data_IF_605584650767
#
_entry.id   IF_605584650767
#
_cell.length_a   1.000
_cell.length_b   1.000
_cell.length_c   1.000
_cell.angle_alpha   90.00
_cell.angle_beta   90.00
_cell.angle_gamma   90.00
#
_symmetry.space_group_name_H-M   'P 1'
#
loop_
_entity.id
_entity.type
_entity.pdbx_description
1 polymer ?
#
# COMPACT_ATOMS: atom_id res chain seq x y z
N UNK A 1 -18.01 26.35 -42.08
CA UNK A 1 -17.01 26.89 -40.55
C UNK A 1 -18.47 26.88 -39.49
N UNK A 2 -18.41 26.31 -38.81
CA UNK A 2 -19.04 27.04 -37.31
C UNK A 2 -18.22 26.40 -36.37
N UNK A 3 -17.45 27.20 -35.55
CA UNK A 3 -16.84 26.92 -34.43
C UNK A 3 -17.38 26.59 -33.26
N UNK A 4 -17.63 25.80 -32.52
CA UNK A 4 -18.10 25.70 -31.42
C UNK A 4 -16.95 26.40 -30.02
N UNK A 5 -17.98 27.01 -29.77
CA UNK A 5 -17.54 28.00 -28.69
C UNK A 5 -17.35 26.91 -27.58
N UNK A 6 -15.94 26.24 -27.14
CA UNK A 6 -15.58 25.74 -26.36
C UNK A 6 -15.03 26.89 -24.92
N UNK A 7 -15.77 28.14 -24.64
CA UNK A 7 -15.53 28.79 -23.03
C UNK A 7 -16.74 29.18 -22.38
N UNK A 8 -16.75 28.36 -21.36
CA UNK A 8 -17.24 29.26 -20.03
C UNK A 8 -16.70 27.90 -18.19
N UNK A 9 -16.09 28.52 -17.67
CA UNK A 9 -15.35 28.20 -16.56
C UNK A 9 -16.62 27.69 -15.83
N UNK A 10 -16.18 26.17 -15.79
CA UNK A 10 -16.76 24.92 -14.98
C UNK A 10 -17.15 25.26 -13.50
N UNK A 11 -17.94 25.49 -13.04
CA UNK A 11 -18.11 26.50 -12.11
C UNK A 11 -19.08 25.03 -11.41
N UNK A 12 -18.15 24.92 -10.34
CA UNK A 12 -18.21 23.78 -9.62
C UNK A 12 -19.41 22.89 -8.77
N UNK A 13 -20.39 23.24 -9.45
CA UNK A 13 -22.04 23.00 -9.43
C UNK A 13 -22.19 22.19 -9.24
N UNK A 14 -22.02 20.73 -8.56
CA UNK A 14 -22.17 19.32 -8.72
C UNK A 14 -23.20 18.92 -9.72
N UNK A 15 -23.32 18.26 -11.22
CA UNK A 15 -24.25 17.88 -12.08
C UNK A 15 -24.94 17.06 -11.65
N UNK A 16 -24.70 16.55 -10.75
CA UNK A 16 -25.96 15.56 -9.55
C UNK A 16 -26.76 16.47 -9.22
N UNK A 17 -27.85 15.58 -9.43
CA UNK A 17 -29.12 15.90 -8.67
C UNK A 17 -29.26 16.22 -7.09
N UNK A 18 -29.71 16.65 -6.28
CA UNK A 18 -29.56 16.71 -4.29
C UNK A 18 -30.45 15.50 -3.94
N UNK A 19 -30.65 14.25 -4.62
CA UNK A 19 -31.09 12.79 -4.33
C UNK A 19 -29.74 11.78 -4.14
N UNK A 20 -29.14 12.49 -5.00
CA UNK A 20 -27.15 11.77 -5.65
C UNK A 20 -26.46 12.30 -4.15
N UNK A 21 -27.11 12.02 -3.32
CA UNK A 21 -25.95 12.36 -1.97
C UNK A 21 -25.24 11.12 -1.65
N UNK A 22 -24.32 10.66 -2.41
CA UNK A 22 -23.54 9.10 -1.86
C UNK A 22 -22.99 9.49 -0.49
N UNK A 23 -22.80 9.05 0.41
CA UNK A 23 -22.27 8.51 1.93
C UNK A 23 -21.20 7.67 1.27
N UNK A 24 -19.86 8.07 0.92
CA UNK A 24 -18.45 7.52 0.17
C UNK A 24 -17.86 6.91 1.49
N UNK A 25 -18.26 6.86 3.05
CA UNK A 25 -18.31 6.60 4.13
C UNK A 25 -18.50 4.99 4.01
N UNK A 26 -19.69 4.39 3.12
CA UNK A 26 -20.48 3.22 3.39
C UNK A 26 -19.89 2.80 2.25
N UNK A 27 -19.31 3.40 1.10
CA UNK A 27 -19.03 2.44 -0.06
C UNK A 27 -18.11 1.48 -0.02
N UNK A 28 -18.71 0.18 -0.50
CA UNK A 28 -18.27 -0.78 -0.87
C UNK A 28 -16.46 -0.61 -1.26
N UNK A 29 -15.66 -1.52 -0.75
CA UNK A 29 -14.28 -1.38 -1.45
C UNK A 29 -14.15 -1.49 -2.73
N UNK A 30 -13.42 -0.61 -4.12
CA UNK A 30 -13.32 -1.53 -5.63
C UNK A 30 -12.42 -2.57 -5.23
N UNK A 31 -13.38 -3.60 -5.80
CA UNK A 31 -12.68 -4.95 -5.95
C UNK A 31 -11.61 -5.30 -6.83
N UNK A 32 -11.46 -4.34 -8.40
CA UNK A 32 -10.89 -3.92 -9.35
C UNK A 32 -9.49 -3.03 -8.78
N UNK A 33 -9.50 -1.95 -7.80
CA UNK A 33 -8.77 -1.33 -7.02
C UNK A 33 -7.72 -2.30 -6.05
N UNK A 34 -6.72 -2.64 -6.76
CA UNK A 34 -5.69 -3.07 -5.47
C UNK A 34 -5.73 -2.20 -4.16
N UNK A 35 -5.45 -3.02 -3.21
CA UNK A 35 -5.94 -2.11 -1.99
C UNK A 35 -4.06 -1.24 -1.70
N UNK A 36 -5.22 0.11 -1.65
CA UNK A 36 -4.34 1.18 -2.17
C UNK A 36 -2.82 1.18 -2.05
N UNK A 37 -1.93 1.13 -3.35
CA UNK A 37 -0.39 0.82 -3.24
C UNK A 37 0.55 0.94 -2.39
N UNK A 38 0.31 0.96 -0.87
CA UNK A 38 0.62 0.55 0.67
C UNK A 38 1.84 -0.62 0.39
N UNK A 39 3.12 -0.67 0.33
CA UNK A 39 3.51 -1.83 0.81
C UNK A 39 3.14 -2.88 1.61
N UNK A 40 2.96 -3.84 1.77
CA UNK A 40 2.23 -5.36 2.93
C UNK A 40 2.85 -4.65 4.05
N UNK A 41 1.90 -4.19 4.77
CA UNK A 41 2.61 -3.79 6.21
C UNK A 41 2.57 -5.13 6.79
N UNK A 42 3.73 -5.95 7.13
CA UNK A 42 3.86 -6.97 7.86
C UNK A 42 4.52 -6.84 9.32
N UNK A 43 3.73 -7.13 10.29
CA UNK A 43 3.79 -7.09 11.88
C UNK A 43 4.45 -8.27 12.49
N UNK A 44 5.73 -7.75 13.18
CA UNK A 44 6.42 -8.66 13.38
C UNK A 44 6.10 -8.87 14.99
N UNK A 45 5.70 -9.98 16.13
CA UNK A 45 6.07 -9.69 17.70
C UNK A 45 7.09 -10.14 17.52
N UNK A 46 8.05 -9.71 18.65
CA UNK A 46 10.00 -10.68 18.90
C UNK A 46 9.22 -10.40 20.19
N UNK A 47 9.99 -11.67 20.67
CA UNK A 47 9.96 -11.80 22.28
C UNK A 47 10.96 -10.96 23.09
N UNK A 48 11.08 -10.94 24.11
CA UNK A 48 11.41 -9.96 25.42
C UNK A 48 12.57 -9.99 25.23
N UNK A 49 13.50 -10.81 25.43
CA UNK A 49 14.91 -11.04 25.16
C UNK A 49 15.29 -10.25 24.10
N UNK A 50 14.99 -10.72 22.80
CA UNK A 50 15.00 -10.10 21.47
C UNK A 50 15.23 -8.15 21.42
N UNK A 51 13.65 -8.28 21.92
CA UNK A 51 13.07 -6.67 22.29
C UNK A 51 13.92 -5.66 23.07
N UNK A 52 14.83 -6.13 23.82
CA UNK A 52 15.63 -5.56 24.93
C UNK A 52 16.99 -5.16 23.83
N UNK A 53 17.26 -6.08 23.01
CA UNK A 53 18.69 -5.94 22.12
C UNK A 53 18.31 -5.05 21.15
N UNK A 54 16.99 -5.22 20.52
CA UNK A 54 16.87 -4.39 19.50
C UNK A 54 15.61 -3.69 19.30
N UNK A 55 16.26 -2.35 19.64
CA UNK A 55 15.02 -1.21 20.36
C UNK A 55 14.57 -0.95 19.10
N UNK A 56 14.83 -1.08 17.76
CA UNK A 56 14.23 -0.38 16.55
C UNK A 56 14.11 -0.79 15.95
N UNK A 57 13.24 -0.89 14.66
CA UNK A 57 12.95 -1.85 13.77
C UNK A 57 13.91 -1.69 12.61
N UNK A 58 15.10 -0.50 12.21
CA UNK A 58 15.96 -0.78 11.45
C UNK A 58 17.31 -1.29 11.90
N UNK A 59 17.03 -1.83 13.36
CA UNK A 59 18.48 -2.43 13.45
C UNK A 59 17.82 -3.99 13.73
N UNK A 60 16.87 -4.21 13.22
CA UNK A 60 16.63 -5.91 13.28
C UNK A 60 16.93 -5.81 11.82
N UNK A 61 16.44 -4.79 11.10
CA UNK A 61 16.39 -5.58 9.82
C UNK A 61 18.00 -5.36 9.39
N UNK A 62 18.78 -4.64 9.63
CA UNK A 62 20.16 -4.58 9.74
C UNK A 62 20.64 -5.77 9.70
N UNK A 63 20.82 -6.43 10.95
CA UNK A 63 21.13 -7.63 11.14
C UNK A 63 20.40 -8.84 10.37
N UNK A 64 19.29 -8.68 10.18
CA UNK A 64 18.31 -9.95 9.24
C UNK A 64 19.19 -10.01 8.14
N UNK A 65 19.03 -8.59 7.48
CA UNK A 65 20.12 -8.46 5.98
C UNK A 65 21.42 -8.90 6.11
N UNK A 66 22.42 -8.60 6.79
CA UNK A 66 23.31 -9.16 6.93
C UNK A 66 23.61 -10.68 6.94
N UNK A 67 22.58 -11.25 7.49
CA UNK A 67 22.35 -12.55 7.89
C UNK A 67 22.16 -13.21 6.75
N UNK A 68 21.25 -13.48 5.91
CA UNK A 68 20.51 -13.10 4.59
C UNK A 68 21.79 -12.97 3.70
N UNK A 69 22.55 -12.07 3.88
CA UNK A 69 24.21 -12.43 3.13
C UNK A 69 25.25 -12.85 3.05
N UNK A 70 25.50 -13.33 4.66
CA UNK A 70 26.07 -14.12 5.18
C UNK A 70 25.74 -15.82 5.18
N UNK A 71 24.69 -16.00 5.09
CA UNK A 71 24.11 -17.23 4.95
C UNK A 71 24.57 -17.91 3.19
N UNK A 72 25.14 -19.25 3.78
CA UNK A 72 25.35 -19.90 2.10
C UNK A 72 23.78 -20.23 1.71
N UNK A 73 23.57 -19.76 0.54
CA UNK A 73 22.55 -19.88 -0.33
C UNK A 73 22.71 -21.24 -0.40
N UNK A 74 21.65 -21.83 0.01
CA UNK A 74 21.07 -23.04 0.29
C UNK A 74 21.04 -22.82 -1.43
N UNK A 75 22.03 -24.02 -2.34
CA UNK A 75 21.85 -24.31 -3.68
C UNK A 75 20.60 -24.93 -3.65
N UNK A 76 19.63 -24.24 -4.01
CA UNK A 76 18.41 -25.55 -4.79
C UNK A 76 18.60 -26.82 -5.01
N UNK A 77 17.96 -27.73 -4.00
CA UNK A 77 18.11 -28.68 -4.22
C UNK A 77 17.30 -29.21 -5.18
N UNK A 78 17.59 -29.12 -6.59
CA UNK A 78 16.92 -29.93 -7.33
C UNK A 78 17.35 -31.23 -7.22
N UNK A 79 16.14 -32.25 -7.50
CA UNK A 79 15.66 -33.49 -7.47
C UNK A 79 14.33 -33.59 -7.26
N UNK A 80 14.05 -34.05 -8.49
CA UNK A 80 12.90 -34.92 -8.94
C UNK A 80 11.60 -34.69 -8.36
#
# INVERSE_FOLDING_TARGET
MSKTLFDQPSNSEDELLPEYQFDYKKAKPNRFASPSGKPKLTVVVLDEDVAQVFSTADSVNKVLRALIEAMPQASSSETI
#
